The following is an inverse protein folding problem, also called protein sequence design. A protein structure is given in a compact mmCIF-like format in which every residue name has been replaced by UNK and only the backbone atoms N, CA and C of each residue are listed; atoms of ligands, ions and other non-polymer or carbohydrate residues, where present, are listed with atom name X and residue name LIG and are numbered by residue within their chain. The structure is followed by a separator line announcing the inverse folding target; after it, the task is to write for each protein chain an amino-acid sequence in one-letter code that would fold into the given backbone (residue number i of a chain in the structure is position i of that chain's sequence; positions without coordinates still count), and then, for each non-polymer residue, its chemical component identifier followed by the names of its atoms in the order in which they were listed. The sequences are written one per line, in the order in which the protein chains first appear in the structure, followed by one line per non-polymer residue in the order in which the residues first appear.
data_IF_564857257436
#
_entry.id   IF_564857257436
#
_cell.length_a   1.000
_cell.length_b   1.000
_cell.length_c   1.000
_cell.angle_alpha   90.00
_cell.angle_beta   90.00
_cell.angle_gamma   90.00
#
_symmetry.space_group_name_H-M   'P 1'
#
loop_
_entity.id
_entity.type
_entity.pdbx_description
1 polymer ?
#
# COMPACT_ATOMS: atom_id res chain seq x y z
N UNK A 1 15.08 20.33 17.46
CA UNK A 1 14.42 20.46 16.59
C UNK A 1 15.78 20.95 15.42
N UNK A 2 16.18 19.90 14.36
CA UNK A 2 17.29 20.08 13.64
C UNK A 2 16.67 21.47 12.93
N UNK A 3 17.43 22.47 12.08
CA UNK A 3 17.37 23.28 11.80
C UNK A 3 18.03 22.93 10.35
N UNK A 4 17.36 23.01 9.17
CA UNK A 4 17.82 22.40 7.99
C UNK A 4 17.98 23.58 7.48
N UNK A 5 18.73 23.98 6.16
CA UNK A 5 19.03 24.91 5.56
C UNK A 5 17.58 24.63 4.41
N UNK A 6 17.20 25.73 3.80
CA UNK A 6 16.23 25.14 2.55
C UNK A 6 16.39 24.21 2.07
N UNK A 7 17.52 24.18 0.87
CA UNK A 7 17.78 23.37 0.06
C UNK A 7 17.83 21.46 0.61
N UNK A 8 18.34 21.70 1.74
CA UNK A 8 18.51 20.22 2.45
C UNK A 8 17.03 20.12 2.95
N UNK A 9 16.36 21.11 3.32
CA UNK A 9 14.67 20.76 3.55
C UNK A 9 14.26 20.38 2.32
N UNK A 10 13.83 20.98 1.26
CA UNK A 10 13.73 20.96 -0.13
C UNK A 10 13.60 19.56 -0.23
N UNK A 11 15.29 19.07 -0.40
CA UNK A 11 15.47 17.63 -0.92
C UNK A 11 14.85 16.41 0.26
N UNK A 12 14.70 16.59 1.72
CA UNK A 12 13.82 15.92 2.72
C UNK A 12 12.95 16.00 2.44
N UNK A 13 11.62 16.83 1.62
CA UNK A 13 10.63 16.85 1.32
C UNK A 13 10.24 15.90 0.13
N UNK A 14 11.14 16.21 -0.66
CA UNK A 14 11.01 15.68 -2.15
C UNK A 14 10.93 13.56 -1.62
N UNK A 15 12.01 13.57 -1.38
CA UNK A 15 12.50 12.19 -0.34
C UNK A 15 11.08 11.25 0.08
N UNK A 16 10.51 12.14 1.05
CA UNK A 16 9.40 12.16 1.59
C UNK A 16 8.31 11.77 0.95
N UNK A 17 8.44 12.88 0.12
CA UNK A 17 7.26 12.70 -0.83
C UNK A 17 7.20 11.47 -1.61
N UNK A 18 8.35 11.09 -2.38
CA UNK A 18 8.69 9.43 -3.12
C UNK A 18 8.41 8.43 -2.04
N UNK A 19 8.45 8.94 -1.30
CA UNK A 19 8.69 7.41 0.10
C UNK A 19 7.21 7.17 0.64
N UNK A 20 6.21 8.22 0.58
CA UNK A 20 5.30 8.56 1.51
C UNK A 20 3.95 8.35 0.24
N UNK A 21 4.91 8.76 -0.96
CA UNK A 21 3.17 8.93 -2.18
C UNK A 21 3.00 7.79 -3.09
N UNK A 22 4.47 7.51 -3.12
CA UNK A 22 4.89 6.48 -4.07
C UNK A 22 5.81 6.93 -5.30
N UNK A 23 6.57 6.02 -5.98
CA UNK A 23 7.18 6.13 -7.49
C UNK A 23 6.73 5.78 -8.51
N UNK A 24 5.51 4.98 -7.97
CA UNK A 24 4.44 4.83 -9.31
C UNK A 24 3.92 5.58 -9.70
N UNK A 25 2.81 5.63 -10.71
CA UNK A 25 2.36 6.75 -12.01
C UNK A 25 1.35 7.43 -10.89
N UNK A 26 0.56 6.47 -9.74
CA UNK A 26 -0.15 6.78 -8.67
C UNK A 26 0.65 8.30 -7.84
N UNK A 27 1.92 7.61 -7.25
CA UNK A 27 2.03 8.40 -6.47
C UNK A 27 2.75 9.55 -7.52
N UNK A 28 3.53 9.44 -8.41
CA UNK A 28 4.07 10.85 -9.02
C UNK A 28 3.13 11.67 -9.42
N UNK A 29 1.96 10.83 -9.69
CA UNK A 29 1.11 12.17 -10.12
C UNK A 29 0.16 12.85 -8.68
N UNK A 30 0.26 12.29 -7.62
CA UNK A 30 0.27 12.80 -6.18
C UNK A 30 1.02 14.13 -6.23
N UNK A 31 0.53 14.96 -5.03
CA UNK A 31 1.48 16.39 -4.65
C UNK A 31 0.68 16.51 -2.84
N UNK A 32 1.68 16.34 -2.69
CA UNK A 32 1.65 17.86 -1.05
C UNK A 32 1.11 19.10 -1.26
N UNK A 33 0.36 19.45 -0.95
CA UNK A 33 -0.04 20.88 -1.16
C UNK A 33 0.39 21.79 0.04
N UNK A 34 0.70 21.28 1.47
CA UNK A 34 0.82 21.81 2.48
C UNK A 34 2.59 21.30 3.29
N UNK A 35 3.15 21.27 2.19
CA UNK A 35 4.48 20.75 3.33
C UNK A 35 5.02 21.55 4.42
N UNK A 36 4.56 22.43 4.11
CA UNK A 36 5.30 23.41 5.58
C UNK A 36 5.36 22.95 7.03
N UNK A 37 3.77 21.64 6.94
CA UNK A 37 3.33 21.41 8.29
C UNK A 37 4.32 20.18 8.38
N UNK A 38 5.13 19.73 7.76
CA UNK A 38 6.07 18.61 8.13
C UNK A 38 7.34 18.90 8.63
N UNK A 39 7.48 18.26 9.75
CA UNK A 39 8.95 18.06 10.51
C UNK A 39 9.67 16.93 10.25
N UNK A 40 11.01 17.04 9.97
CA UNK A 40 11.40 15.57 10.12
C UNK A 40 13.36 15.78 10.66
N UNK A 41 13.41 14.74 10.87
CA UNK A 41 14.67 13.89 12.09
C UNK A 41 14.77 12.51 11.62
N UNK A 42 16.00 13.33 11.36
CA UNK A 42 16.85 11.92 9.77
C UNK A 42 18.32 11.66 10.83
N UNK A 43 18.43 10.68 10.63
CA UNK A 43 20.23 10.19 11.21
C UNK A 43 21.23 9.53 9.94
N UNK A 44 21.60 10.23 9.67
CA UNK A 44 22.68 9.65 8.43
C UNK A 44 23.47 8.58 8.56
N UNK A 45 24.16 7.55 7.45
CA UNK A 45 24.78 6.73 7.77
C UNK A 45 26.62 7.32 7.98
N UNK A 46 27.33 7.50 9.00
CA UNK A 46 28.61 8.13 8.89
C UNK A 46 29.46 7.34 8.27
N UNK A 47 30.24 8.72 7.68
CA UNK A 47 31.29 7.57 6.61
C UNK A 47 32.30 7.43 7.63
N UNK A 48 33.26 6.42 7.68
CA UNK A 48 34.25 6.09 8.81
C UNK A 48 35.61 6.61 7.41
N UNK A 49 35.26 6.95 6.18
CA UNK A 49 36.61 6.89 4.91
C UNK A 49 36.65 8.41 4.60
N UNK A 50 35.50 9.58 5.26
CA UNK A 50 35.43 10.87 4.83
C UNK A 50 35.47 11.12 3.38
N UNK A 51 34.91 10.54 2.86
CA UNK A 51 34.28 9.91 1.04
C UNK A 51 32.78 9.89 1.13
N UNK A 52 32.16 10.92 -0.22
CA UNK A 52 31.21 11.33 -0.79
C UNK A 52 29.49 10.75 -0.40
N UNK A 53 29.65 9.92 0.46
CA UNK A 53 28.07 9.57 0.81
C UNK A 53 27.56 9.84 2.49
N UNK A 54 28.45 10.83 2.70
CA UNK A 54 28.08 11.51 4.10
C UNK A 54 26.80 11.99 4.32
N UNK A 55 25.82 11.64 3.06
CA UNK A 55 24.40 11.89 2.94
C UNK A 55 23.28 10.83 2.55
N UNK A 56 23.46 9.34 3.23
CA UNK A 56 22.77 8.59 2.91
C UNK A 56 22.30 8.39 3.94
N UNK A 57 20.63 8.32 3.66
CA UNK A 57 19.39 8.23 5.19
C UNK A 57 19.65 7.01 5.48
N UNK A 58 20.11 6.86 6.77
CA UNK A 58 19.77 5.64 7.82
C UNK A 58 18.54 5.00 8.23
N UNK A 59 18.02 6.63 8.90
CA UNK A 59 16.55 6.65 9.35
C UNK A 59 16.09 8.02 9.04
N UNK A 60 14.89 7.87 9.06
CA UNK A 60 13.99 9.43 9.04
C UNK A 60 12.92 8.85 9.63
N UNK A 61 12.21 9.93 10.76
CA UNK A 61 10.73 10.05 11.39
C UNK A 61 10.20 10.95 10.29
N UNK A 62 9.16 11.30 10.28
CA UNK A 62 7.97 12.74 9.88
C UNK A 62 7.03 12.92 10.86
N UNK A 63 7.07 13.84 11.26
CA UNK A 63 5.73 14.47 12.58
C UNK A 63 4.99 15.69 11.44
N UNK A 64 3.80 15.70 11.68
CA UNK A 64 3.16 16.91 10.95
C UNK A 64 1.88 17.53 11.99
N UNK A 65 2.19 18.97 11.92
CA UNK A 65 1.45 19.67 12.86
C UNK A 65 0.07 19.52 12.46
N UNK A 66 -0.11 19.66 11.23
CA UNK A 66 -1.88 19.46 10.91
C UNK A 66 -1.83 18.33 10.15
N UNK A 67 -3.20 17.71 9.62
CA UNK A 67 -3.31 16.85 8.64
C UNK A 67 -2.60 17.24 7.31
N UNK A 68 -1.77 16.61 6.35
CA UNK A 68 -1.20 16.55 5.70
C UNK A 68 -1.80 16.68 4.57
N UNK A 69 -2.25 17.67 3.46
CA UNK A 69 -3.11 17.63 2.30
C UNK A 69 -2.29 17.34 0.91
N UNK A 70 -3.46 16.27 0.64
CA UNK A 70 -2.60 15.79 -0.52
C UNK A 70 -3.51 15.52 -1.63
N UNK A 71 -3.25 16.05 -2.77
CA UNK A 71 -4.10 15.74 -4.35
C UNK A 71 -3.74 14.38 -4.61
N UNK A 72 -4.74 13.95 -4.76
CA UNK A 72 -4.82 12.54 -5.54
C UNK A 72 -5.30 12.71 -7.31
N UNK A 73 -4.93 13.37 -7.92
CA UNK A 73 -6.04 13.60 -9.51
C UNK A 73 -5.97 12.37 -9.94
N UNK A 74 -5.12 11.72 -10.47
CA UNK A 74 -5.81 10.37 -11.18
C UNK A 74 -6.75 10.09 -10.78
N UNK A 75 -7.04 9.40 -9.72
CA UNK A 75 -7.92 8.82 -8.34
C UNK A 75 -9.21 9.88 -8.22
N UNK A 76 -9.06 11.20 -8.66
CA UNK A 76 -10.42 12.35 -8.28
C UNK A 76 -10.30 12.25 -6.87
N UNK A 77 -9.40 12.51 -5.88
CA UNK A 77 -9.98 12.68 -4.38
C UNK A 77 -8.71 13.88 -3.95
N UNK A 78 -9.55 14.87 -3.33
CA UNK A 78 -8.36 15.37 -2.30
C UNK A 78 -8.30 14.30 -0.74
N UNK A 79 -7.07 13.81 -0.18
CA UNK A 79 -6.98 13.26 0.86
C UNK A 79 -6.22 13.98 1.96
N UNK A 80 -6.55 14.27 3.15
CA UNK A 80 -6.38 14.74 4.43
C UNK A 80 -5.53 13.52 5.37
N UNK A 81 -4.39 13.70 5.59
CA UNK A 81 -4.01 12.76 5.98
C UNK A 81 -3.53 12.94 7.11
N UNK A 82 -4.20 12.65 8.48
CA UNK A 82 -3.54 12.93 9.86
C UNK A 82 -2.19 11.48 10.28
N UNK A 83 -1.06 12.12 9.85
CA UNK A 83 -0.05 12.01 10.15
C UNK A 83 0.23 11.24 11.76
N UNK A 84 0.43 9.40 11.87
CA UNK A 84 0.07 10.10 13.85
C UNK A 84 1.78 8.82 14.25
N UNK A 85 2.25 8.48 12.72
CA UNK A 85 3.63 7.63 12.87
C UNK A 85 3.96 7.61 11.40
N UNK A 86 5.34 8.38 11.17
CA UNK A 86 6.29 7.66 9.76
C UNK A 86 7.29 7.57 10.36
N UNK A 87 8.39 6.15 9.78
CA UNK A 87 9.34 6.17 10.02
C UNK A 87 9.69 5.21 8.93
N UNK A 88 10.85 5.30 8.96
CA UNK A 88 11.71 4.69 7.23
C UNK A 88 13.08 4.58 7.94
N UNK A 89 13.33 3.49 7.75
CA UNK A 89 14.82 2.53 7.99
C UNK A 89 15.37 2.01 6.35
N UNK A 90 16.79 2.47 6.41
CA UNK A 90 17.51 2.07 5.39
C UNK A 90 18.34 1.19 5.96
N UNK A 91 18.20 0.10 5.38
CA UNK A 91 19.82 -1.32 5.59
C UNK A 91 20.34 -1.37 4.53
N UNK A 92 21.65 -0.77 4.13
CA UNK A 92 22.22 -0.89 2.80
C UNK A 92 23.20 -2.09 3.39
N UNK A 93 23.16 -2.65 4.39
CA UNK A 93 23.94 -3.99 3.75
C UNK A 93 22.99 -5.47 3.54
N UNK A 94 21.41 -4.67 3.89
CA UNK A 94 20.83 -6.37 2.86
C UNK A 94 20.39 -5.60 2.08
N UNK A 95 20.28 -3.90 1.27
CA UNK A 95 19.77 -3.25 -0.02
C UNK A 95 18.27 -2.94 0.38
N UNK A 96 17.86 -2.97 1.88
CA UNK A 96 16.38 -2.86 1.98
C UNK A 96 15.72 -1.78 2.78
N UNK A 97 14.65 -1.06 2.44
CA UNK A 97 14.23 -0.26 3.22
C UNK A 97 12.79 -0.79 3.81
N UNK A 98 12.74 -0.06 5.25
CA UNK A 98 11.39 -0.53 5.75
C UNK A 98 11.12 0.42 6.20
N UNK A 99 9.34 0.84 6.19
CA UNK A 99 8.45 1.89 6.10
C UNK A 99 7.38 1.55 6.70
N UNK A 100 7.22 2.37 8.14
CA UNK A 100 6.29 2.33 9.11
C UNK A 100 5.20 3.49 8.80
N UNK A 101 3.78 3.30 8.66
CA UNK A 101 3.34 4.42 8.05
C UNK A 101 1.97 3.90 8.92
N UNK A 102 1.54 4.99 9.68
CA UNK A 102 -0.04 5.13 10.68
C UNK A 102 -0.05 6.66 10.61
N UNK A 103 -1.67 6.47 10.46
CA UNK A 103 -2.36 7.82 10.23
C UNK A 103 -3.61 7.44 9.85
N UNK A 104 -4.85 8.26 10.03
CA UNK A 104 -6.17 8.31 9.18
C UNK A 104 -6.23 9.21 8.14
N UNK A 105 -7.15 8.70 7.42
CA UNK A 105 -7.31 9.28 6.24
C UNK A 105 -8.97 9.87 6.04
N UNK A 106 -8.99 10.90 5.85
CA UNK A 106 -10.28 11.66 5.17
C UNK A 106 -10.08 11.96 3.68
N UNK A 107 -10.93 11.61 2.50
CA UNK A 107 -10.99 11.85 0.99
C UNK A 107 -12.36 12.22 0.77
N UNK A 108 -12.06 13.57 0.16
CA UNK A 108 -12.93 14.87 -0.84
C UNK A 108 -12.85 14.17 -1.54
N UNK A 109 -14.13 13.39 -2.63
CA UNK A 109 -13.94 13.27 -3.68
C UNK A 109 -13.88 14.75 -5.02
N UNK A 110 -13.21 14.58 -6.03
CA UNK A 110 -13.25 16.15 -6.92
C UNK A 110 -13.27 15.08 -8.12
N UNK A 111 -14.28 14.47 -8.62
CA UNK A 111 -14.26 13.87 -9.60
C UNK A 111 -15.45 14.59 -10.70
N UNK A 112 -15.35 15.06 -11.89
CA UNK A 112 -16.51 15.84 -12.62
C UNK A 112 -17.77 14.84 -12.64
N UNK A 113 -18.79 15.35 -12.94
CA UNK A 113 -20.12 14.73 -12.76
C UNK A 113 -20.06 13.60 -13.97
N UNK A 114 -19.41 14.43 -15.00
CA UNK A 114 -19.69 13.22 -16.49
C UNK A 114 -18.91 13.64 -17.14
N UNK A 115 -18.19 12.78 -18.25
CA UNK A 115 -17.12 12.62 -19.51
C UNK A 115 -15.61 11.97 -19.58
N UNK A 116 -14.96 12.30 -20.07
CA UNK A 116 -14.07 11.54 -20.28
C UNK A 116 -13.02 11.36 -18.93
N UNK A 117 -13.21 12.30 -18.68
CA UNK A 117 -12.20 12.50 -17.44
C UNK A 117 -12.87 12.31 -16.31
N UNK A 118 -14.03 11.95 -16.14
CA UNK A 118 -14.85 10.92 -15.08
C UNK A 118 -14.22 9.34 -15.43
N UNK A 119 -14.53 8.79 -16.42
CA UNK A 119 -14.31 7.38 -16.83
C UNK A 119 -12.85 7.29 -16.64
N UNK A 120 -11.97 7.60 -17.59
CA UNK A 120 -10.37 7.72 -16.79
C UNK A 120 -9.94 7.24 -15.63
N UNK A 121 -10.93 8.55 -14.70
CA UNK A 121 -10.57 8.04 -12.88
C UNK A 121 -11.13 6.84 -12.62
N UNK A 122 -12.44 6.54 -12.95
CA UNK A 122 -12.99 5.23 -12.28
C UNK A 122 -12.23 3.96 -13.06
N UNK A 123 -11.72 4.12 -14.12
CA UNK A 123 -10.79 2.95 -14.74
C UNK A 123 -9.61 3.29 -13.88
N UNK A 124 -8.85 4.05 -13.31
CA UNK A 124 -7.81 4.08 -12.49
C UNK A 124 -8.19 3.86 -10.90
N UNK A 125 -9.26 4.24 -10.38
CA UNK A 125 -9.15 3.47 -9.59
C UNK A 125 -9.68 1.89 -9.25
N UNK A 126 -10.14 1.38 -10.35
CA UNK A 126 -10.04 -0.11 -10.18
C UNK A 126 -8.55 -0.63 -10.19
N UNK A 127 -7.98 0.12 -11.12
CA UNK A 127 -6.14 -0.24 -11.50
C UNK A 127 -5.19 -0.24 -10.00
N UNK A 128 -5.59 1.15 -9.28
CA UNK A 128 -5.07 0.85 -7.74
C UNK A 128 -6.16 0.18 -7.11
N UNK A 129 -6.99 -0.11 -6.93
CA UNK A 129 -7.91 -1.49 -5.98
C UNK A 129 -6.95 -2.40 -6.66
N UNK A 130 -6.94 -3.40 -7.63
CA UNK A 130 -6.72 -4.71 -7.58
C UNK A 130 -5.13 -5.19 -7.67
N UNK A 131 -5.00 -5.82 -6.81
CA UNK A 131 -3.64 -6.05 -6.24
C UNK A 131 -3.28 -5.41 -5.27
N UNK A 132 -4.12 -4.59 -4.67
CA UNK A 132 -3.80 -3.55 -3.59
C UNK A 132 -3.67 -4.37 -2.16
N UNK A 133 -3.20 -4.23 -1.35
CA UNK A 133 -3.19 -4.60 0.03
C UNK A 133 -4.20 -5.02 0.56
N UNK A 134 -5.39 -3.84 0.36
CA UNK A 134 -6.60 -3.44 1.12
C UNK A 134 -7.48 -4.92 -0.54
N UNK A 135 -7.23 -5.29 -1.39
CA UNK A 135 -7.78 -6.08 -2.08
C UNK A 135 -7.89 -7.66 -1.42
N UNK A 136 -6.15 -7.77 -1.49
CA UNK A 136 -5.87 -8.88 -0.91
C UNK A 136 -6.69 -9.26 0.43
N UNK A 137 -6.72 -8.36 1.53
CA UNK A 137 -7.18 -8.55 3.06
C UNK A 137 -8.61 -9.03 3.03
N UNK A 138 -9.46 -7.99 1.96
CA UNK A 138 -10.87 -8.33 1.69
C UNK A 138 -10.82 -9.72 1.22
N UNK A 139 -9.91 -10.14 0.12
CA UNK A 139 -9.95 -11.48 -0.58
C UNK A 139 -9.81 -12.58 0.51
N UNK A 140 -8.68 -12.23 1.64
CA UNK A 140 -8.76 -13.05 2.77
C UNK A 140 -10.25 -13.48 3.76
N UNK A 141 -10.42 -12.16 4.28
CA UNK A 141 -11.64 -12.44 5.20
C UNK A 141 -12.46 -13.04 4.55
N UNK A 142 -12.89 -12.57 3.26
CA UNK A 142 -14.31 -13.44 2.65
C UNK A 142 -14.18 -14.62 2.22
N UNK A 143 -12.18 -15.17 1.95
CA UNK A 143 -12.09 -16.52 1.94
C UNK A 143 -12.45 -16.93 0.17
N UNK A 144 -12.50 -15.80 -0.29
CA UNK A 144 -12.74 -15.79 -1.50
C UNK A 144 -10.86 -15.38 -2.70
N UNK A 145 -9.99 -15.97 -2.06
CA UNK A 145 -8.51 -15.45 -2.60
C UNK A 145 -8.35 -15.95 -4.18
N UNK A 146 -8.92 -16.84 -4.70
CA UNK A 146 -9.36 -17.61 -5.64
C UNK A 146 -9.89 -16.74 -6.87
N UNK A 147 -11.33 -16.47 -6.38
CA UNK A 147 -12.10 -16.07 -6.67
C UNK A 147 -12.17 -14.99 -7.44
N UNK A 148 -11.23 -13.70 -6.24
CA UNK A 148 -10.54 -12.89 -6.62
C UNK A 148 -9.35 -12.66 -7.69
N UNK A 149 -8.68 -13.98 -7.93
CA UNK A 149 -7.49 -13.54 -8.84
C UNK A 149 -6.35 -13.75 -8.06
N UNK A 150 -6.30 -14.23 -6.92
CA UNK A 150 -5.09 -14.89 -6.14
C UNK A 150 -4.78 -16.05 -6.39
N UNK A 151 -3.64 -16.40 -6.08
CA UNK A 151 -3.10 -17.46 -5.79
C UNK A 151 -2.04 -17.38 -4.84
N UNK A 152 -2.15 -18.63 -3.89
CA UNK A 152 -0.69 -18.88 -2.65
C UNK A 152 0.31 -19.96 -3.15
N UNK A 153 1.04 -19.42 -3.51
CA UNK A 153 2.23 -20.31 -4.27
C UNK A 153 3.01 -20.60 -2.94
N UNK A 154 3.85 -22.06 -3.24
CA UNK A 154 4.52 -22.54 -1.91
C UNK A 154 5.88 -22.82 -2.78
N UNK A 155 7.01 -21.68 -2.84
CA UNK A 155 8.33 -21.67 -3.61
C UNK A 155 8.83 -23.05 -3.29
N UNK A 156 8.70 -23.74 -1.94
CA UNK A 156 10.24 -24.47 -1.42
C UNK A 156 9.30 -26.03 -1.31
N UNK A 157 8.04 -26.21 -1.24
CA UNK A 157 7.37 -27.33 -0.92
C UNK A 157 6.09 -27.75 -1.96
N UNK A 158 6.52 -29.42 -2.53
CA UNK A 158 5.66 -29.68 -3.40
C UNK A 158 4.03 -29.99 -3.44
N UNK A 159 3.29 -29.13 -2.60
CA UNK A 159 2.27 -28.78 -2.33
C UNK A 159 1.17 -28.12 -3.05
N UNK A 160 0.31 -28.86 -3.30
CA UNK A 160 -0.68 -28.14 -4.68
C UNK A 160 -1.09 -26.79 -4.15
N UNK A 161 -1.41 -25.71 -4.93
CA UNK A 161 -1.93 -24.57 -4.89
C UNK A 161 -3.12 -24.82 -3.76
N UNK A 162 -4.23 -25.44 -4.27
CA UNK A 162 -6.00 -25.55 -3.46
C UNK A 162 -4.93 -26.00 -1.69
N UNK A 163 -3.89 -26.62 -1.68
CA UNK A 163 -3.59 -27.32 -0.27
C UNK A 163 -2.91 -26.10 0.60
N UNK A 164 -2.18 -25.17 -0.31
CA UNK A 164 -2.20 -23.92 0.33
C UNK A 164 -3.20 -22.98 1.32
N UNK A 165 -4.11 -22.97 -0.14
CA UNK A 165 -5.24 -21.76 -0.41
C UNK A 165 -6.05 -22.47 1.07
N UNK A 166 -6.29 -24.24 1.66
CA UNK A 166 -6.68 -24.88 2.43
C UNK A 166 -5.83 -24.42 4.26
N UNK A 167 -5.22 -24.56 4.07
CA UNK A 167 -3.86 -24.40 5.01
C UNK A 167 -4.69 -22.92 5.68
N UNK A 168 -4.36 -21.98 4.65
CA UNK A 168 -4.50 -20.44 5.08
C UNK A 168 -5.92 -20.40 5.83
N UNK A 169 -6.86 -20.68 5.10
CA UNK A 169 -8.17 -20.59 5.28
C UNK A 169 -8.60 -21.65 6.73
N UNK A 170 -7.92 -22.37 7.35
CA UNK A 170 -7.88 -23.29 8.07
C UNK A 170 -7.31 -22.09 9.75
N UNK A 171 -6.18 -21.40 9.27
CA UNK A 171 -5.88 -20.09 10.32
C UNK A 171 -7.19 -18.80 9.88
N UNK A 172 -8.26 -19.33 9.86
CA UNK A 172 -8.95 -17.75 9.76
C UNK A 172 -10.05 -18.11 10.27
N UNK A 173 -10.41 -17.23 11.45
CA UNK A 173 -11.80 -17.83 12.60
C UNK A 173 -12.72 -16.07 12.32
N UNK A 174 -13.61 -16.31 11.28
CA UNK A 174 -14.85 -15.50 10.91
C UNK A 174 -15.96 -15.04 12.25
N UNK A 175 -16.13 -13.62 12.45
CA UNK A 175 -16.82 -13.53 13.26
C UNK A 175 -17.72 -12.19 12.27
N UNK A 176 -18.70 -11.69 12.76
CA UNK A 176 -19.59 -10.91 12.35
C UNK A 176 -19.28 -9.90 11.15
N UNK A 177 -18.34 -9.12 11.40
CA UNK A 177 -17.51 -8.06 10.90
C UNK A 177 -16.34 -8.06 11.11
N UNK A 178 -15.62 -8.90 11.46
CA UNK A 178 -14.20 -8.93 11.68
C UNK A 178 -14.03 -10.76 11.46
N UNK A 179 -12.50 -11.02 10.64
CA UNK A 179 -11.75 -12.09 10.55
C UNK A 179 -10.29 -12.06 11.51
N UNK A 180 -9.94 -13.31 12.39
CA UNK A 180 -8.69 -13.69 12.77
C UNK A 180 -8.41 -14.23 12.34
N UNK A 181 -6.98 -13.67 11.38
CA UNK A 181 -5.99 -14.98 11.18
C UNK A 181 -4.87 -15.34 12.50
N UNK A 182 -4.99 -16.85 12.66
CA UNK A 182 -4.19 -17.06 13.66
C UNK A 182 -2.71 -18.32 13.38
N UNK A 183 -1.78 -18.46 13.81
CA UNK A 183 -0.67 -18.98 13.73
C UNK A 183 -0.09 -18.65 12.50
N UNK A 184 0.30 -17.36 11.80
CA UNK A 184 0.90 -17.38 10.88
C UNK A 184 2.12 -16.42 10.93
N UNK A 185 1.90 -16.11 12.68
CA UNK A 185 3.28 -14.71 13.03
C UNK A 185 4.64 -15.41 11.77
N UNK A 186 5.08 -14.40 11.05
CA UNK A 186 6.51 -14.45 11.18
C UNK A 186 6.74 -15.33 9.65
N UNK A 187 5.80 -15.83 9.33
CA UNK A 187 5.71 -16.19 8.42
C UNK A 187 5.14 -15.61 6.73
N UNK A 188 6.26 -15.80 6.33
CA UNK A 188 6.27 -15.03 4.57
C UNK A 188 4.91 -16.46 3.69
N UNK A 189 4.14 -15.19 3.65
CA UNK A 189 3.18 -15.75 1.99
C UNK A 189 3.15 -15.27 0.96
N UNK A 190 3.96 -16.38 0.32
CA UNK A 190 4.00 -15.54 -1.13
C UNK A 190 2.59 -15.56 -1.96
N UNK A 191 2.12 -14.75 -2.46
CA UNK A 191 1.33 -14.27 -3.19
C UNK A 191 1.82 -14.29 -5.06
N UNK A 192 0.49 -14.59 -5.78
CA UNK A 192 0.50 -14.44 -6.70
C UNK A 192 -0.55 -13.82 -7.41
N UNK A 193 -0.59 -13.16 -8.13
CA UNK A 193 -1.82 -12.58 -8.55
C UNK A 193 -2.26 -12.63 -10.30
N UNK A 194 -2.90 -12.84 -10.88
CA UNK A 194 -3.12 -13.70 -12.16
C UNK A 194 -4.59 -12.86 -12.85
N UNK A 195 -4.98 -12.23 -11.73
CA UNK A 195 -6.30 -11.11 -12.03
C UNK A 195 -7.54 -11.87 -12.11
N UNK A 196 -8.92 -11.08 -12.17
CA UNK A 196 -10.03 -11.57 -12.55
C UNK A 196 -10.15 -12.45 -13.93
N UNK A 197 -9.98 -13.45 -14.24
CA UNK A 197 -11.21 -13.49 -15.79
C UNK A 197 -12.24 -13.40 -15.88
N UNK A 198 -12.53 -11.90 -16.23
CA UNK A 198 -14.35 -11.31 -15.87
C UNK A 198 -14.59 -11.75 -17.50
N UNK A 199 -15.68 -12.57 -17.48
CA UNK A 199 -16.27 -12.56 -18.77
C UNK A 199 -17.06 -10.83 -19.49
N UNK A 200 -16.99 -10.63 -20.18
CA UNK A 200 -16.69 -9.03 -21.33
C UNK A 200 -17.98 -8.20 -20.54
N UNK A 201 -17.99 -7.19 -19.67
CA UNK A 201 -19.08 -6.44 -19.99
C UNK A 201 -18.70 -5.53 -21.00
N UNK A 202 -19.66 -4.84 -21.70
CA UNK A 202 -19.77 -4.21 -22.35
C UNK A 202 -18.83 -3.23 -23.11
N UNK A 203 -17.61 -3.04 -21.97
CA UNK A 203 -16.79 -1.57 -22.24
C UNK A 203 -16.06 -2.73 -22.82
N UNK A 204 -14.87 -1.70 -23.93
CA UNK A 204 -13.63 -2.51 -24.41
C UNK A 204 -12.73 -2.52 -23.48
N UNK A 205 -12.68 -3.94 -23.03
CA UNK A 205 -11.96 -4.41 -21.62
C UNK A 205 -10.72 -4.56 -22.08
N UNK A 206 -9.90 -4.38 -22.88
CA UNK A 206 -8.68 -4.75 -23.17
C UNK A 206 -7.81 -4.30 -22.31
N UNK A 207 -7.47 -3.32 -21.51
CA UNK A 207 -6.93 -2.89 -20.57
C UNK A 207 -6.49 -3.13 -19.17
N UNK A 208 -7.56 -4.07 -18.22
CA UNK A 208 -7.46 -4.61 -17.25
C UNK A 208 -7.01 -5.82 -16.83
N UNK A 209 -6.32 -6.32 -17.88
CA UNK A 209 -5.56 -7.67 -17.62
C UNK A 209 -4.21 -7.16 -16.92
N UNK A 210 -3.57 -7.83 -16.16
CA UNK A 210 -2.21 -8.20 -15.97
C UNK A 210 -2.09 -9.20 -16.96
N UNK A 211 -1.16 -8.76 -18.26
CA UNK A 211 -0.82 -10.27 -19.11
C UNK A 211 0.06 -11.41 -18.36
N UNK A 212 0.46 -10.59 -17.47
CA UNK A 212 1.54 -11.44 -16.59
C UNK A 212 1.51 -11.70 -15.14
N UNK A 213 1.76 -12.68 -14.34
CA UNK A 213 1.03 -13.06 -13.04
C UNK A 213 2.03 -12.10 -12.05
N UNK A 214 1.52 -11.41 -11.23
CA UNK A 214 2.12 -10.57 -10.51
C UNK A 214 2.53 -11.05 -8.66
N UNK A 215 3.73 -11.20 -8.72
CA UNK A 215 4.03 -11.86 -7.81
C UNK A 215 4.36 -10.86 -6.10
N UNK A 216 3.85 -11.30 -4.59
CA UNK A 216 4.03 -10.39 -3.80
C UNK A 216 4.21 -11.48 -2.83
N UNK A 217 4.52 -10.35 -1.78
CA UNK A 217 4.82 -11.68 0.04
C UNK A 217 3.74 -10.70 0.96
N UNK A 218 3.05 -11.22 1.89
CA UNK A 218 2.57 -10.88 2.72
C UNK A 218 3.61 -11.59 4.01
N UNK A 219 3.54 -11.14 5.24
CA UNK A 219 4.14 -11.33 6.79
C UNK A 219 3.17 -10.52 7.69
N UNK A 220 2.89 -11.84 8.21
CA UNK A 220 2.07 -11.46 9.93
C UNK A 220 2.40 -11.15 10.92
N UNK A 221 2.90 -10.01 11.22
CA UNK A 221 3.61 -9.58 12.75
C UNK A 221 3.34 -10.48 13.69
N UNK A 222 2.15 -10.83 14.03
CA UNK A 222 1.18 -11.15 15.37
C UNK A 222 0.77 -12.45 15.17
N UNK A 223 0.94 -13.06 16.28
CA UNK A 223 -0.31 -14.29 16.07
C UNK A 223 -1.44 -14.61 15.75
N UNK A 224 -2.07 -13.28 16.25
CA UNK A 224 -3.33 -13.09 15.63
C UNK A 224 -3.62 -11.55 15.40
N UNK A 225 -3.74 -11.68 13.86
CA UNK A 225 -4.40 -10.69 13.30
C UNK A 225 -5.94 -10.34 13.17
N UNK A 226 -6.39 -9.12 13.10
CA UNK A 226 -7.50 -8.97 13.69
C UNK A 226 -7.89 -8.42 12.18
N UNK A 227 -8.59 -8.75 10.90
CA UNK A 227 -8.69 -7.92 9.97
C UNK A 227 -10.92 -7.90 9.73
N UNK A 228 -10.96 -6.24 9.06
CA UNK A 228 -12.44 -5.98 9.30
C UNK A 228 -12.88 -6.42 8.13
N UNK A 229 -13.88 -6.46 7.20
CA UNK A 229 -14.53 -6.32 6.20
C UNK A 229 -14.24 -6.08 5.20
N UNK A 230 -13.73 -4.47 5.27
CA UNK A 230 -12.44 -3.75 4.68
C UNK A 230 -11.95 -3.80 4.20
N UNK A 231 -11.05 -4.96 5.04
CA UNK A 231 -9.48 -5.18 4.62
C UNK A 231 -8.60 -4.60 5.32
N UNK A 232 -9.05 -4.16 6.70
CA UNK A 232 -8.10 -2.79 6.97
C UNK A 232 -7.75 -3.76 8.24
N UNK A 233 -6.59 -3.49 8.91
CA UNK A 233 -6.06 -4.07 9.93
C UNK A 233 -5.84 -2.73 11.14
N UNK A 234 -6.15 -2.82 12.24
CA UNK A 234 -6.04 -1.83 13.46
C UNK A 234 -4.59 -1.63 14.06
N UNK A 235 -3.70 -2.36 13.24
CA UNK A 235 -1.94 -1.63 13.46
C UNK A 235 -1.24 -2.58 12.64
N UNK A 236 0.05 -2.37 12.68
CA UNK A 236 0.93 -2.63 12.10
C UNK A 236 1.35 -4.32 12.08
N UNK A 237 0.13 -5.49 11.61
CA UNK A 237 -0.38 -5.87 11.86
C UNK A 237 0.35 -7.32 10.54
N UNK A 238 0.17 -6.66 9.91
CA UNK A 238 0.47 -7.24 8.15
C UNK A 238 1.81 -6.05 7.36
N UNK A 239 2.56 -7.04 7.08
CA UNK A 239 3.95 -6.28 6.51
C UNK A 239 3.52 -6.80 4.53
N UNK A 240 3.53 -5.72 3.81
CA UNK A 240 3.69 -6.29 2.38
C UNK A 240 5.21 -6.06 1.27
N UNK A 241 6.08 -7.17 1.15
CA UNK A 241 6.76 -6.76 0.30
C UNK A 241 6.35 -6.48 -1.27
N UNK A 242 7.16 -6.25 -2.19
CA UNK A 242 7.18 -5.59 -3.58
C UNK A 242 6.17 -6.97 -4.45
N UNK A 243 5.35 -6.75 -4.83
CA UNK A 243 4.91 -5.26 -5.99
C UNK A 243 3.90 -4.55 -4.87
N UNK A 244 3.08 -5.65 -4.37
CA UNK A 244 1.81 -4.69 -3.85
C UNK A 244 2.52 -3.79 -2.22
N UNK A 245 3.43 -4.44 -1.82
CA UNK A 245 4.35 -3.37 -0.50
C UNK A 245 4.75 -1.84 -1.24
N UNK A 246 5.00 -1.74 -2.57
CA UNK A 246 5.11 -0.87 -3.00
C UNK A 246 4.16 0.45 -3.40
N UNK A 247 2.77 -0.13 -3.44
CA UNK A 247 1.38 0.95 -3.28
C UNK A 247 1.53 1.63 -1.93
N UNK A 248 1.76 2.76 -2.10
CA UNK A 248 1.92 3.95 -1.07
C UNK A 248 0.71 4.72 -1.53
N UNK A 249 0.56 5.53 -0.01
CA UNK A 249 -0.82 6.45 -0.22
C UNK A 249 -0.99 7.00 -1.44
N UNK A 250 -0.35 7.69 -2.68
CA UNK A 250 -0.62 7.92 -3.56
C UNK A 250 -2.07 7.11 -4.83
N UNK A 251 -1.79 5.70 -4.51
CA UNK A 251 -2.64 4.36 -4.77
C UNK A 251 -3.57 4.35 -3.96
N UNK A 252 -3.75 4.45 -2.63
CA UNK A 252 -4.95 4.24 -1.56
C UNK A 252 -6.39 4.87 -2.33
N UNK A 253 -7.17 4.31 -1.74
CA UNK A 253 -8.58 5.04 -1.97
C UNK A 253 -9.43 4.28 -0.71
N UNK A 254 -10.18 5.03 -0.65
CA UNK A 254 -11.57 5.28 0.59
C UNK A 254 -11.71 4.24 1.24
N UNK A 255 -11.96 3.34 2.53
CA UNK A 255 -12.13 2.40 3.02
C UNK A 255 -13.52 1.62 2.68
N UNK A 256 -14.28 2.44 2.15
CA UNK A 256 -15.69 2.26 1.32
C UNK A 256 -15.77 2.11 -0.16
N UNK A 257 -14.48 2.06 -0.31
CA UNK A 257 -14.53 1.95 -1.84
C UNK A 257 -14.95 0.81 -2.50
N UNK A 258 -15.71 0.45 -3.30
CA UNK A 258 -16.00 -1.03 -3.78
C UNK A 258 -16.16 -1.10 -5.57
N UNK A 259 -15.62 -1.87 -6.18
CA UNK A 259 -15.18 -1.82 -7.66
C UNK A 259 -17.16 -2.36 -8.09
N UNK A 260 -18.13 -2.50 -7.20
CA UNK A 260 -19.08 -3.27 -7.36
C UNK A 260 -20.10 -2.53 -7.76
N UNK A 261 -19.76 -1.68 -6.75
CA UNK A 261 -21.17 -0.29 -6.20
C UNK A 261 -20.89 1.05 -7.53
N UNK A 262 -20.36 0.92 -8.35
CA UNK A 262 -19.92 1.95 -9.45
C UNK A 262 -20.34 1.33 -10.94
N UNK A 263 -21.26 0.34 -10.98
CA UNK A 263 -21.80 0.03 -12.32
C UNK A 263 -23.30 -0.64 -12.68
#
# INVERSE_FOLDING_TARGET
VAIYDKNERDNLVSYFEDSFLGTDDWGKSASIVNDSVLFFMVEYYGNPSGREHDHEIKKMEVTATEPIHILLPDLGYELYYTLLEYREICDLAHGSITTLLRGFRHYNEIIPEEGRQRKKIERNRLEAYYNSPRHFLRSLCHKELKQNGYELTHWFLDHDIDSTHHLVYTQIEAAEDMTRVIGLKDKWLPICYIGKKRAPLNLKERDVYFAEPVYSRARFLKDTVIINKDGITGDYSVMFAPVMGSKRIGATLPADYYPEKHY
#
